data_IF_548938348540
#
_entry.id   IF_548938348540
#
_cell.length_a   1.000
_cell.length_b   1.000
_cell.length_c   1.000
_cell.angle_alpha   90.00
_cell.angle_beta   90.00
_cell.angle_gamma   90.00
#
_symmetry.space_group_name_H-M   'P 1'
#
loop_
_entity.id
_entity.type
_entity.pdbx_description
1 polymer ?
#
# COMPACT_ATOMS: atom_id res chain seq x y z
N UNK A 1 -1.90 8.83 41.79
CA UNK A 1 -1.97 7.44 41.72
C UNK A 1 -1.10 7.48 41.55
N UNK A 2 -0.56 5.90 42.11
CA UNK A 2 0.37 5.41 41.87
C UNK A 2 0.07 4.11 41.10
N UNK A 3 0.95 3.89 39.82
CA UNK A 3 0.74 2.86 38.86
C UNK A 3 1.06 1.51 39.34
N UNK A 4 -0.07 0.35 39.61
CA UNK A 4 0.03 -0.85 39.83
C UNK A 4 1.28 -1.24 38.96
N UNK A 5 1.67 -2.45 39.64
CA UNK A 5 3.21 -3.05 39.56
C UNK A 5 3.01 -3.83 38.43
N UNK A 6 2.43 -4.04 38.07
CA UNK A 6 1.63 -4.43 36.43
C UNK A 6 1.36 -3.66 35.49
N UNK A 7 0.79 -2.67 35.58
CA UNK A 7 1.28 -1.59 34.73
C UNK A 7 2.68 -0.51 34.31
N UNK A 8 3.29 -1.19 35.10
CA UNK A 8 4.97 -0.67 35.14
C UNK A 8 5.56 -2.15 34.00
N UNK A 9 5.37 -3.02 34.44
CA UNK A 9 6.05 -4.14 33.51
C UNK A 9 5.20 -4.53 32.12
N UNK A 10 4.11 -3.48 31.77
CA UNK A 10 3.70 -3.92 30.58
C UNK A 10 4.23 -3.13 30.06
N UNK A 11 4.97 -2.18 29.92
CA UNK A 11 6.03 -1.31 28.74
C UNK A 11 7.34 -1.19 29.26
N UNK A 12 7.84 -2.56 30.10
CA UNK A 12 8.90 -2.89 30.17
C UNK A 12 9.90 -2.44 28.93
N UNK A 13 9.46 -2.77 27.43
CA UNK A 13 10.64 -2.00 26.67
C UNK A 13 9.89 -1.46 25.80
N UNK A 14 9.52 0.05 26.13
CA UNK A 14 9.13 1.06 25.36
C UNK A 14 10.91 1.85 24.98
N UNK A 15 10.85 1.66 23.63
CA UNK A 15 12.19 2.23 23.10
C UNK A 15 12.82 3.76 23.37
N UNK A 16 11.27 4.35 24.09
CA UNK A 16 11.20 6.05 24.50
C UNK A 16 10.95 5.79 26.01
N UNK A 17 11.25 4.96 26.68
CA UNK A 17 10.70 5.19 28.08
C UNK A 17 11.56 6.23 28.84
N UNK A 18 10.61 7.63 28.59
CA UNK A 18 11.22 8.30 29.88
C UNK A 18 9.62 8.82 30.83
N UNK A 19 10.29 9.08 32.18
CA UNK A 19 9.32 9.18 32.95
C UNK A 19 7.83 10.13 32.48
N UNK A 20 6.81 9.70 32.35
CA UNK A 20 5.71 10.29 31.66
C UNK A 20 5.40 10.96 33.13
N UNK A 21 5.21 12.20 33.37
CA UNK A 21 4.19 12.85 34.63
C UNK A 21 3.45 13.98 33.11
N UNK A 22 2.72 13.22 33.00
CA UNK A 22 1.28 14.16 31.89
C UNK A 22 0.91 15.45 33.05
N UNK A 23 1.67 16.46 32.65
CA UNK A 23 1.09 17.62 32.83
C UNK A 23 0.73 18.36 31.47
N UNK A 24 -0.56 18.79 31.65
CA UNK A 24 -0.97 19.02 30.66
C UNK A 24 -0.56 20.75 30.03
N UNK A 25 0.58 20.57 30.35
CA UNK A 25 1.63 21.89 29.61
C UNK A 25 2.84 21.51 28.63
N UNK A 26 2.02 19.92 28.44
CA UNK A 26 3.78 19.29 27.52
C UNK A 26 2.83 18.45 26.65
N UNK A 27 2.04 19.42 26.39
CA UNK A 27 1.38 18.49 24.98
C UNK A 27 1.87 18.49 23.49
N UNK A 28 3.76 18.70 23.74
CA UNK A 28 4.39 18.49 22.79
C UNK A 28 4.19 20.44 21.83
N UNK A 29 5.17 20.45 20.51
CA UNK A 29 4.59 21.55 19.61
C UNK A 29 3.52 21.18 18.97
N UNK A 30 3.14 21.44 18.33
CA UNK A 30 1.79 21.38 17.32
C UNK A 30 2.67 21.91 16.20
N UNK A 31 2.04 20.93 15.45
CA UNK A 31 2.94 20.88 13.98
C UNK A 31 1.41 20.64 12.64
N UNK A 32 1.39 21.65 12.23
CA UNK A 32 0.21 21.45 10.94
C UNK A 32 0.53 20.57 9.63
N UNK A 33 1.32 19.84 10.09
CA UNK A 33 1.54 18.47 9.59
C UNK A 33 1.80 17.46 10.50
N UNK A 34 1.89 16.06 10.21
CA UNK A 34 2.03 14.84 10.30
C UNK A 34 3.21 14.23 10.59
N UNK A 35 4.11 14.55 11.86
CA UNK A 35 5.15 14.00 11.45
C UNK A 35 5.81 12.86 11.46
N UNK A 36 4.97 11.71 11.59
CA UNK A 36 4.80 10.35 11.92
C UNK A 36 4.55 9.87 10.12
N UNK A 37 3.99 10.66 9.40
CA UNK A 37 4.32 9.93 8.01
C UNK A 37 5.29 10.16 7.13
N UNK A 38 5.51 9.32 6.41
CA UNK A 38 7.08 8.99 5.97
C UNK A 38 6.65 10.51 4.42
N UNK A 39 7.79 10.85 4.26
CA UNK A 39 8.33 11.59 3.25
C UNK A 39 9.08 11.59 2.09
N UNK A 40 8.56 11.46 0.96
CA UNK A 40 9.51 11.06 -0.21
C UNK A 40 10.39 11.61 -0.41
N UNK A 41 12.14 11.10 -0.65
CA UNK A 41 13.13 12.28 -0.74
C UNK A 41 13.66 12.19 -1.97
N UNK A 42 14.41 13.23 -2.56
CA UNK A 42 15.19 13.15 -3.64
C UNK A 42 14.65 13.08 -5.05
N UNK A 43 13.39 13.56 -5.09
CA UNK A 43 12.62 13.90 -6.19
C UNK A 43 11.71 12.42 -6.60
N UNK A 44 11.65 11.92 -5.27
CA UNK A 44 10.56 10.85 -5.04
C UNK A 44 9.22 11.18 -5.13
N UNK A 45 8.71 12.44 -4.91
CA UNK A 45 7.71 12.93 -4.74
C UNK A 45 7.59 13.16 -5.92
N UNK A 46 7.60 13.00 -7.46
CA UNK A 46 7.52 13.41 -8.25
C UNK A 46 6.11 12.39 -9.10
N UNK A 47 5.27 13.02 -9.19
CA UNK A 47 3.82 12.63 -9.60
C UNK A 47 3.80 11.11 -10.42
N UNK A 48 4.43 11.13 -11.38
CA UNK A 48 4.66 9.13 -11.88
C UNK A 48 5.29 8.39 -10.70
N UNK A 49 6.33 9.06 -10.54
CA UNK A 49 7.12 7.87 -8.97
C UNK A 49 6.01 7.83 -8.06
N UNK A 50 5.59 8.96 -7.52
CA UNK A 50 4.69 9.32 -6.41
C UNK A 50 3.36 7.96 -6.31
N UNK A 51 2.86 8.26 -7.71
CA UNK A 51 1.79 7.24 -8.36
C UNK A 51 2.22 5.60 -7.98
N UNK A 52 3.34 5.48 -8.77
CA UNK A 52 3.53 4.00 -9.04
C UNK A 52 3.81 3.53 -7.52
N UNK A 53 4.63 4.39 -6.31
CA UNK A 53 5.00 3.94 -5.25
C UNK A 53 3.36 3.45 -4.28
N UNK A 54 2.39 4.74 -4.35
CA UNK A 54 1.31 4.80 -3.86
C UNK A 54 0.69 3.84 -4.75
N UNK A 55 0.64 3.00 -5.81
CA UNK A 55 -0.62 2.19 -5.93
C UNK A 55 -0.06 0.62 -5.70
N UNK A 56 1.39 0.37 -5.40
CA UNK A 56 2.08 -0.91 -4.87
C UNK A 56 1.49 -0.61 -3.85
N UNK A 57 1.92 -0.04 -2.86
CA UNK A 57 1.64 0.23 -1.33
C UNK A 57 0.54 -0.22 -0.79
N UNK A 58 -0.75 0.82 -1.59
CA UNK A 58 -2.29 0.27 -1.77
C UNK A 58 -2.78 -0.93 -1.84
N UNK A 59 -1.89 -1.62 -2.57
CA UNK A 59 -2.30 -3.00 -3.26
C UNK A 59 -1.63 -4.01 -2.47
N UNK A 60 -0.34 -4.33 -1.47
CA UNK A 60 0.04 -4.20 -0.32
C UNK A 60 -0.13 -4.68 0.68
N UNK A 61 -0.81 -3.77 0.98
CA UNK A 61 -1.65 -3.02 2.39
C UNK A 61 -3.57 -3.42 1.96
N UNK A 62 -3.81 -3.95 1.18
CA UNK A 62 -5.07 -4.52 0.94
C UNK A 62 -5.38 -6.50 0.82
N UNK A 63 -3.94 -6.94 1.56
CA UNK A 63 -3.55 -8.04 1.81
C UNK A 63 -3.72 -7.95 3.27
N UNK A 64 -4.45 -9.13 3.85
CA UNK A 64 -4.64 -9.58 4.97
C UNK A 64 -3.49 -10.01 5.64
N UNK A 65 -2.64 -9.73 6.58
CA UNK A 65 -1.54 -10.28 7.31
C UNK A 65 -2.17 -10.48 8.47
N UNK A 66 -2.06 -11.81 9.14
CA UNK A 66 -2.14 -12.52 10.42
C UNK A 66 -1.23 -13.14 11.08
N UNK A 67 -1.72 -13.33 12.46
CA UNK A 67 -0.84 -14.30 13.38
C UNK A 67 -1.59 -15.36 13.57
N UNK A 68 -0.84 -16.69 12.67
CA UNK A 68 -1.86 -17.73 13.00
C UNK A 68 -1.10 -19.07 13.39
N UNK A 69 -1.97 -20.06 13.70
CA UNK A 69 -1.54 -21.09 14.32
C UNK A 69 -1.81 -21.91 12.61
N UNK A 70 -0.56 -22.77 12.41
CA UNK A 70 -0.41 -24.21 11.13
C UNK A 70 -0.34 -25.44 11.97
N UNK A 71 -1.20 -26.17 11.12
CA UNK A 71 -1.16 -27.97 11.45
C UNK A 71 0.32 -27.95 11.00
N UNK A 72 0.72 -29.61 11.25
CA UNK A 72 2.10 -30.18 11.31
C UNK A 72 2.16 -29.76 9.38
N UNK A 73 1.92 -29.78 8.81
CA UNK A 73 1.91 -29.88 6.93
C UNK A 73 1.79 -28.91 6.86
N UNK A 74 2.07 -27.66 7.38
CA UNK A 74 1.98 -25.68 7.44
C UNK A 74 0.73 -25.57 6.93
N UNK A 75 -0.44 -26.23 7.40
CA UNK A 75 -1.99 -25.64 6.28
C UNK A 75 -2.52 -24.75 7.79
N UNK A 76 -3.08 -23.51 7.24
CA UNK A 76 -4.04 -22.72 8.24
C UNK A 76 -4.63 -23.40 9.29
N UNK A 77 -4.58 -23.60 10.32
CA UNK A 77 -5.37 -23.88 11.59
C UNK A 77 -6.53 -22.70 12.28
N UNK A 78 -5.53 -21.93 12.91
CA UNK A 78 -6.67 -21.30 13.41
C UNK A 78 -5.66 -18.99 13.98
N UNK A 79 -6.59 -18.45 13.56
CA UNK A 79 -5.58 -17.06 14.21
C UNK A 79 -5.36 -17.23 15.53
N UNK A 80 -4.14 -16.51 16.07
CA UNK A 80 -4.21 -16.28 17.49
C UNK A 80 -4.28 -14.97 17.76
N UNK A 81 -4.98 -14.80 18.89
CA UNK A 81 -5.80 -13.46 19.06
C UNK A 81 -4.90 -12.66 20.49
N UNK A 82 -3.38 -12.37 19.96
CA UNK A 82 -2.97 -11.59 20.80
C UNK A 82 -2.34 -10.12 20.17
N UNK A 83 -1.50 -9.36 21.07
CA UNK A 83 -1.48 -8.16 20.13
C UNK A 83 -1.11 -8.01 19.38
N UNK A 84 0.23 -8.93 19.05
CA UNK A 84 1.03 -8.96 17.49
C UNK A 84 0.11 -9.05 16.59
N UNK A 85 -1.06 -9.89 16.89
CA UNK A 85 -2.15 -10.29 15.90
C UNK A 85 -3.19 -8.66 15.46
N UNK A 86 -3.41 -8.09 16.64
CA UNK A 86 -4.25 -6.97 16.94
C UNK A 86 -3.34 -5.56 16.03
N UNK A 87 -2.09 -5.55 16.08
CA UNK A 87 -1.38 -4.85 15.46
C UNK A 87 -1.11 -4.94 13.98
N UNK A 88 -1.71 -6.49 13.91
CA UNK A 88 -1.42 -6.63 11.58
C UNK A 88 -2.67 -5.88 11.03
N UNK A 89 -3.78 -6.18 12.19
CA UNK A 89 -5.29 -6.64 11.67
C UNK A 89 -6.39 -5.30 11.98
N UNK A 90 -5.90 -4.70 12.79
CA UNK A 90 -6.89 -3.15 13.33
C UNK A 90 -5.41 -2.01 13.32
N UNK A 91 -4.88 -1.99 14.32
CA UNK A 91 -4.40 -0.91 14.82
C UNK A 91 -2.94 -1.15 14.90
N UNK A 92 -1.85 -0.97 14.37
CA UNK A 92 -0.59 -0.90 14.25
C UNK A 92 0.35 0.06 15.82
N UNK A 93 -0.71 1.25 15.70
CA UNK A 93 0.05 1.91 16.75
C UNK A 93 -1.28 3.02 17.00
N UNK A 94 -1.05 4.29 17.96
CA UNK A 94 -2.45 5.04 17.98
C UNK A 94 -2.67 5.99 16.72
N UNK A 95 -1.66 6.30 15.83
CA UNK A 95 -2.00 6.92 14.85
C UNK A 95 -2.31 5.95 13.38
N UNK A 96 -2.22 5.12 13.05
CA UNK A 96 -1.96 3.50 12.24
C UNK A 96 -2.63 2.93 12.34
N UNK A 97 -3.90 2.47 11.28
CA UNK A 97 -4.45 1.64 11.42
C UNK A 97 -3.31 0.51 10.66
N UNK A 98 -3.39 -0.75 10.76
CA UNK A 98 -3.00 -1.98 10.03
C UNK A 98 -2.56 -1.56 8.54
N UNK A 99 -3.15 -1.80 8.00
CA UNK A 99 -3.20 -1.24 6.44
C UNK A 99 -2.52 0.17 6.30
N UNK A 100 -2.55 1.06 7.03
CA UNK A 100 -1.76 2.32 6.96
C UNK A 100 -0.58 2.21 7.11
N UNK A 101 -0.03 1.09 8.11
CA UNK A 101 1.01 1.18 8.81
C UNK A 101 1.77 0.45 7.63
N UNK A 102 0.98 -1.16 6.78
CA UNK A 102 1.78 -1.25 6.21
C UNK A 102 2.22 -0.92 4.56
N UNK A 103 1.24 0.25 4.34
CA UNK A 103 1.20 1.19 3.37
C UNK A 103 2.47 2.14 3.48
N UNK A 104 3.20 2.49 5.22
CA UNK A 104 4.19 3.20 5.32
C UNK A 104 5.26 2.65 4.99
N UNK A 105 5.08 1.19 5.37
CA UNK A 105 6.66 0.57 5.61
C UNK A 105 6.88 0.30 3.94
N UNK A 106 6.27 -0.07 3.13
CA UNK A 106 6.62 -0.30 1.75
C UNK A 106 6.74 0.68 0.70
N UNK A 107 6.37 2.24 1.12
CA UNK A 107 6.52 3.96 0.71
C UNK A 107 7.72 3.67 1.34
N UNK A 108 7.97 3.64 2.52
CA UNK A 108 9.51 3.97 3.08
C UNK A 108 10.67 3.06 2.47
N UNK A 109 10.11 1.35 2.26
CA UNK A 109 11.05 0.64 1.61
C UNK A 109 11.46 0.96 0.22
N UNK A 110 10.58 1.52 -0.51
CA UNK A 110 11.00 2.29 -1.86
C UNK A 110 11.74 3.73 -1.99
N UNK A 111 11.43 4.05 -0.62
CA UNK A 111 12.24 5.78 -0.88
C UNK A 111 13.93 5.03 -0.02
N UNK A 112 13.80 4.78 1.12
CA UNK A 112 15.38 4.01 1.35
C UNK A 112 16.16 2.94 0.68
N UNK A 113 15.22 2.04 0.27
CA UNK A 113 16.21 0.98 -0.81
C UNK A 113 15.61 -0.71 0.64
N UNK A 114 15.70 -0.11 2.23
CA UNK A 114 15.43 -0.76 3.31
C UNK A 114 15.06 -0.47 4.65
N UNK A 115 14.07 -1.24 5.70
CA UNK A 115 13.10 -0.35 6.33
C UNK A 115 13.06 -1.31 7.49
N UNK A 116 13.28 -0.23 8.81
CA UNK A 116 13.16 -1.54 10.12
C UNK A 116 11.91 -1.18 10.15
N UNK A 117 10.57 -2.31 10.46
CA UNK A 117 9.91 -2.75 11.84
C UNK A 117 10.01 -2.75 13.21
N UNK A 118 9.63 -1.39 14.21
CA UNK A 118 10.42 -1.44 15.35
C UNK A 118 9.20 -1.52 16.42
N UNK A 119 8.78 -2.87 16.85
CA UNK A 119 8.13 -2.70 18.14
C UNK A 119 8.52 -1.87 19.33
N UNK A 120 7.72 -0.60 19.13
CA UNK A 120 8.14 0.08 20.40
C UNK A 120 7.41 0.54 21.51
N UNK A 121 6.20 -0.51 21.92
CA UNK A 121 5.54 -1.18 23.32
C UNK A 121 5.60 -2.47 23.39
N UNK A 122 5.66 -3.58 24.03
CA UNK A 122 5.79 -4.84 24.80
C UNK A 122 5.13 -5.04 25.85
N UNK A 123 4.96 -6.21 26.09
CA UNK A 123 4.64 -6.65 27.72
C UNK A 123 5.81 -6.42 28.54
N UNK A 124 6.66 -7.13 27.74
CA UNK A 124 7.85 -7.30 29.22
C UNK A 124 9.24 -7.27 27.94
N UNK A 125 10.39 -6.73 28.58
CA UNK A 125 11.58 -6.50 27.16
C UNK A 125 12.03 -7.64 27.12
N UNK A 126 12.08 -7.71 25.57
CA UNK A 126 12.83 -8.16 24.65
C UNK A 126 14.17 -9.03 24.95
N UNK A 127 15.23 -7.94 25.37
CA UNK A 127 16.53 -8.64 25.70
C UNK A 127 16.51 -9.25 27.00
N UNK A 128 15.91 -9.10 27.76
CA UNK A 128 15.22 -9.74 29.58
C UNK A 128 14.52 -11.28 29.06
N UNK A 129 13.49 -11.34 28.35
CA UNK A 129 12.69 -12.29 28.26
C UNK A 129 12.46 -12.65 26.91
N UNK A 130 12.46 -14.16 26.56
CA UNK A 130 12.33 -14.35 25.05
C UNK A 130 10.28 -14.05 24.71
N UNK A 131 9.75 -14.39 25.81
CA UNK A 131 8.17 -14.70 26.42
C UNK A 131 7.87 -12.89 26.21
N UNK A 132 7.69 -12.75 25.40
CA UNK A 132 6.75 -11.05 25.34
C UNK A 132 5.48 -11.40 24.01
N UNK A 133 4.96 -10.10 24.30
CA UNK A 133 3.77 -9.59 23.20
C UNK A 133 4.21 -8.56 23.09
N UNK A 134 3.94 -7.96 21.39
CA UNK A 134 4.38 -6.75 20.29
C UNK A 134 2.76 -6.26 20.56
N UNK A 135 2.66 -5.00 21.19
CA UNK A 135 1.12 -4.17 21.65
C UNK A 135 1.36 -3.12 21.14
N UNK A 136 2.82 -2.81 19.89
CA UNK A 136 2.46 -1.12 19.38
C UNK A 136 3.84 -1.46 18.22
N UNK A 137 3.88 -1.18 16.73
CA UNK A 137 4.43 -1.27 15.99
C UNK A 137 4.73 0.38 15.33
N UNK A 138 5.87 0.30 14.71
CA UNK A 138 6.49 1.55 14.24
C UNK A 138 7.44 1.32 12.90
N UNK A 139 7.05 2.17 12.21
CA UNK A 139 8.31 2.19 11.07
C UNK A 139 9.54 2.99 11.37
N UNK A 140 10.61 2.73 11.00
CA UNK A 140 11.87 3.17 11.31
C UNK A 140 12.61 3.45 9.79
N UNK A 141 12.97 4.42 10.15
CA UNK A 141 13.87 4.55 8.66
C UNK A 141 15.75 4.39 9.02
N UNK A 142 16.15 3.53 8.49
CA UNK A 142 17.84 3.29 9.16
C UNK A 142 18.86 3.96 8.42
N UNK A 143 19.46 4.50 9.51
CA UNK A 143 20.29 6.00 9.45
C UNK A 143 21.91 5.09 9.49
N UNK A 144 22.15 3.75 10.41
CA UNK A 144 23.45 3.79 10.18
C UNK A 144 23.18 2.14 10.25
N UNK A 145 24.40 1.54 10.17
CA UNK A 145 24.49 -0.08 9.70
C UNK A 145 25.47 -0.23 10.87
N UNK A 146 25.46 -1.16 12.22
CA UNK A 146 26.51 -2.15 12.87
C UNK A 146 26.30 -3.28 12.90
N UNK A 147 27.51 -4.09 13.24
CA UNK A 147 27.12 -5.30 13.19
C UNK A 147 26.00 -6.40 14.08
N UNK A 148 25.92 -6.04 15.19
CA UNK A 148 24.60 -6.56 15.93
C UNK A 148 23.63 -5.03 15.94
N UNK A 149 23.68 -4.16 15.60
CA UNK A 149 22.63 -3.01 15.96
C UNK A 149 22.08 -2.31 14.48
N UNK A 150 21.58 -1.17 14.81
CA UNK A 150 20.83 -0.46 13.52
C UNK A 150 20.88 0.96 14.42
N UNK A 151 20.88 2.07 14.16
CA UNK A 151 20.54 3.41 14.30
C UNK A 151 19.97 3.50 13.61
N UNK A 152 18.03 3.83 13.84
CA UNK A 152 17.13 4.05 13.15
C UNK A 152 16.58 5.54 13.75
N UNK A 153 15.62 5.85 13.25
CA UNK A 153 14.89 6.93 13.40
C UNK A 153 13.23 6.60 13.08
N UNK A 154 12.76 6.96 14.79
CA UNK A 154 11.73 6.20 14.57
C UNK A 154 10.71 7.27 15.32
N UNK A 155 9.29 7.35 15.10
CA UNK A 155 8.51 8.71 15.42
C UNK A 155 7.98 7.97 17.00
N UNK A 156 8.21 9.08 18.04
CA UNK A 156 8.24 9.12 19.49
C UNK A 156 6.79 9.43 19.72
N UNK A 157 5.76 8.62 19.88
CA UNK A 157 4.57 8.82 20.69
C UNK A 157 4.17 10.23 21.66
N UNK A 158 5.46 9.88 22.60
CA UNK A 158 5.46 11.15 24.07
C UNK A 158 5.92 12.39 23.83
N UNK A 159 6.80 12.39 22.45
CA UNK A 159 7.39 13.80 22.09
C UNK A 159 6.90 14.56 20.72
N UNK A 160 6.09 13.58 20.24
CA UNK A 160 5.40 13.89 19.20
C UNK A 160 6.72 13.83 17.92
N UNK A 161 7.89 13.62 18.21
CA UNK A 161 8.74 13.35 16.96
C UNK A 161 9.82 12.47 16.65
N UNK A 162 10.30 12.67 15.80
CA UNK A 162 11.24 11.28 15.11
C UNK A 162 12.44 11.40 15.83
N UNK A 163 13.19 10.73 16.64
CA UNK A 163 13.63 10.37 17.23
C UNK A 163 15.03 9.39 16.80
N UNK A 164 16.57 9.64 17.33
CA UNK A 164 17.05 8.74 16.73
C UNK A 164 17.34 6.95 17.59
N UNK A 165 17.30 6.60 17.42
CA UNK A 165 16.73 4.90 18.31
C UNK A 165 18.38 4.28 18.26
N UNK A 166 19.14 3.20 19.00
CA UNK A 166 19.77 2.17 18.55
C UNK A 166 19.01 1.36 19.32
N UNK A 167 18.70 -0.15 18.68
CA UNK A 167 18.58 -1.16 18.64
C UNK A 167 18.88 -2.46 17.54
N UNK A 168 18.42 -3.54 19.42
CA UNK A 168 19.82 -4.50 18.16
C UNK A 168 18.73 -5.42 16.83
N UNK A 169 19.61 -5.63 16.07
CA UNK A 169 18.92 -6.55 14.91
C UNK A 169 17.76 -7.16 15.27
N UNK A 170 18.43 -8.35 16.17
CA UNK A 170 17.53 -9.52 16.60
C UNK A 170 16.07 -8.62 17.62
N UNK A 171 15.57 -8.16 18.13
CA UNK A 171 14.59 -7.21 17.85
C UNK A 171 13.72 -6.32 17.40
N UNK A 172 14.36 -6.07 15.83
CA UNK A 172 13.46 -5.98 14.42
C UNK A 172 13.62 -6.47 13.42
N UNK A 173 12.65 -5.82 12.24
CA UNK A 173 12.17 -6.67 11.31
C UNK A 173 12.66 -5.79 10.54
N UNK A 174 13.98 -6.17 9.68
CA UNK A 174 14.81 -5.36 8.52
C UNK A 174 14.11 -5.82 7.12
N UNK A 175 12.98 -5.50 6.71
CA UNK A 175 12.83 -5.44 5.26
C UNK A 175 13.48 -4.85 4.25
N UNK A 176 14.38 -5.45 3.57
CA UNK A 176 15.29 -5.03 2.42
C UNK A 176 14.42 -5.28 0.85
N UNK A 177 14.34 -4.04 0.23
CA UNK A 177 13.28 -4.14 -1.13
C UNK A 177 13.80 -5.29 -2.13
N UNK A 178 12.78 -6.09 -2.59
CA UNK A 178 12.93 -7.39 -2.97
C UNK A 178 13.31 -6.69 -4.54
N UNK A 179 12.29 -5.29 -4.99
CA UNK A 179 12.75 -4.49 -6.17
C UNK A 179 13.81 -3.75 -5.98
N UNK A 180 15.13 -3.88 -5.32
CA UNK A 180 16.42 -3.15 -4.85
C UNK A 180 16.80 -2.68 -5.92
N UNK A 181 17.17 -3.73 -7.36
CA UNK A 181 17.83 -3.67 -9.19
C UNK A 181 17.03 -2.25 -9.55
N UNK A 182 15.50 -2.46 -9.69
CA UNK A 182 14.56 -1.98 -10.32
C UNK A 182 14.27 -0.46 -9.86
N UNK A 183 14.22 -0.13 -8.65
CA UNK A 183 13.70 0.82 -8.05
C UNK A 183 15.11 1.85 -6.95
N UNK A 184 15.98 1.60 -6.20
CA UNK A 184 16.43 1.59 -5.31
C UNK A 184 18.59 1.87 -5.78
N UNK A 185 18.90 0.89 -7.06
CA UNK A 185 19.91 0.99 -7.54
C UNK A 185 20.88 2.01 -7.89
N UNK A 186 21.79 2.65 -7.86
CA UNK A 186 21.92 3.94 -8.09
C UNK A 186 21.96 4.21 -9.98
N UNK A 187 22.04 2.93 -10.62
CA UNK A 187 21.77 3.07 -12.34
C UNK A 187 20.55 2.17 -12.53
N UNK A 188 19.09 1.98 -11.78
CA UNK A 188 18.28 1.24 -11.87
C UNK A 188 16.88 2.05 -12.54
N UNK A 189 16.17 1.84 -12.99
CA UNK A 189 15.27 2.34 -14.02
C UNK A 189 14.58 3.43 -13.55
N UNK A 190 13.93 3.27 -12.34
CA UNK A 190 13.59 4.56 -11.38
C UNK A 190 14.37 4.98 -11.50
N UNK A 191 15.64 5.25 -11.14
CA UNK A 191 16.67 6.19 -10.17
C UNK A 191 17.22 7.07 -12.00
N UNK A 192 17.33 6.53 -12.69
CA UNK A 192 17.40 6.94 -14.20
C UNK A 192 15.68 8.03 -14.86
N UNK A 193 14.86 7.52 -14.68
CA UNK A 193 13.45 8.15 -14.59
C UNK A 193 13.64 9.33 -13.84
N UNK A 194 13.59 9.32 -12.19
CA UNK A 194 14.11 10.79 -11.42
C UNK A 194 15.13 11.16 -11.66
N UNK A 195 16.31 11.50 -12.37
CA UNK A 195 17.14 12.13 -13.26
C UNK A 195 16.78 12.79 -13.87
N UNK A 196 16.09 12.03 -14.85
CA UNK A 196 15.09 12.79 -16.13
C UNK A 196 14.25 13.98 -15.92
N UNK A 197 13.10 13.34 -15.00
CA UNK A 197 12.21 14.44 -14.39
C UNK A 197 13.07 15.93 -13.75
N UNK A 198 13.62 15.32 -13.34
CA UNK A 198 14.64 16.49 -12.37
C UNK A 198 15.20 17.40 -13.97
N UNK A 199 15.99 16.94 -14.44
CA UNK A 199 16.25 17.53 -15.73
C UNK A 199 15.23 18.33 -16.58
N UNK A 200 14.22 17.81 -16.79
CA UNK A 200 13.32 18.46 -16.96
C UNK A 200 12.72 19.64 -16.42
N UNK A 201 12.18 19.72 -15.47
CA UNK A 201 11.71 20.34 -14.34
C UNK A 201 13.06 21.77 -14.15
N UNK A 202 14.33 21.66 -14.46
CA UNK A 202 15.37 22.18 -14.41
C UNK A 202 14.99 22.83 -16.14
N UNK A 203 14.75 22.58 -16.76
CA UNK A 203 14.21 23.28 -17.97
C UNK A 203 13.26 24.02 -18.23
N UNK A 204 12.25 23.49 -17.59
CA UNK A 204 10.67 24.14 -17.53
C UNK A 204 10.57 25.45 -16.60
N UNK A 205 11.70 25.49 -15.75
CA UNK A 205 11.94 26.67 -14.97
C UNK A 205 12.85 27.44 -15.32
N UNK A 206 13.96 27.78 -16.56
CA UNK A 206 14.72 28.04 -17.25
C UNK A 206 13.89 28.59 -18.34
N UNK A 207 12.69 27.81 -19.37
CA UNK A 207 12.22 28.38 -19.98
C UNK A 207 10.93 28.99 -19.66
N UNK A 208 10.42 28.98 -18.41
CA UNK A 208 9.60 29.78 -17.68
C UNK A 208 9.53 31.07 -17.19
N UNK A 209 11.63 31.00 -17.15
CA UNK A 209 11.91 32.40 -16.89
C UNK A 209 12.42 33.08 -17.37
N UNK A 210 11.64 33.06 -18.72
CA UNK A 210 12.17 34.13 -19.68
C UNK A 210 13.67 34.17 -20.38
N UNK A 211 14.80 32.96 -19.47
CA UNK A 211 15.62 33.38 -19.36
C UNK A 211 16.53 32.86 -21.34
N UNK A 212 16.58 33.04 -21.91
CA UNK A 212 16.71 32.82 -23.52
C UNK A 212 18.16 32.35 -23.61
N UNK A 213 18.36 31.93 -24.27
CA UNK A 213 20.06 31.36 -24.46
C UNK A 213 19.96 32.40 -25.95
N UNK A 214 21.13 33.52 -25.44
CA UNK A 214 21.41 34.45 -26.38
C UNK A 214 22.65 34.56 -26.62
N UNK A 215 23.23 34.84 -27.52
CA UNK A 215 24.70 34.91 -28.06
C UNK A 215 24.83 36.47 -28.65
N UNK A 216 25.12 37.45 -27.87
CA UNK A 216 25.36 38.61 -28.22
C UNK A 216 26.61 38.86 -29.00
N UNK A 217 26.35 39.17 -29.98
CA UNK A 217 27.85 39.79 -30.79
C UNK A 217 28.19 41.17 -31.06
N UNK A 218 29.19 41.35 -29.95
CA UNK A 218 29.13 42.94 -29.93
C UNK A 218 30.08 43.74 -30.84
N UNK A 219 30.06 44.52 -31.33
CA UNK A 219 30.75 45.26 -32.18
C UNK A 219 32.45 45.38 -32.05
N UNK A 220 32.87 45.05 -31.05
CA UNK A 220 34.10 45.52 -29.98
C UNK A 220 35.09 44.02 -29.85
N UNK A 221 36.19 44.33 -30.18
CA UNK A 221 36.87 43.11 -29.29
C UNK A 221 36.76 43.19 -27.36
N UNK A 222 36.96 42.35 -26.50
CA UNK A 222 37.04 41.75 -25.28
C UNK A 222 38.30 41.99 -24.72
N UNK A 223 39.47 42.89 -25.13
CA UNK A 223 40.92 42.58 -24.68
C UNK A 223 40.69 43.09 -23.32
N UNK A 224 40.34 44.61 -22.60
CA UNK A 224 40.82 45.12 -21.58
C UNK A 224 39.70 45.45 -20.33
N UNK A 225 39.81 45.33 -19.44
CA UNK A 225 39.00 45.17 -18.78
C UNK A 225 37.54 46.38 -18.32
N UNK A 226 38.10 47.28 -19.08
CA UNK A 226 37.03 48.44 -19.15
C UNK A 226 36.12 48.05 -20.23
N UNK A 227 36.66 47.37 -21.34
CA UNK A 227 35.36 46.18 -22.62
C UNK A 227 34.95 45.46 -21.81
N UNK A 228 35.59 44.72 -20.86
CA UNK A 228 34.77 43.48 -20.15
C UNK A 228 33.59 44.24 -19.14
N UNK A 229 33.94 45.27 -18.78
CA UNK A 229 32.83 45.79 -17.89
C UNK A 229 31.52 46.19 -18.80
N UNK A 230 31.80 47.24 -19.78
CA UNK A 230 30.87 47.18 -20.63
C UNK A 230 30.45 46.38 -21.45
N UNK A 231 30.83 45.17 -21.74
CA UNK A 231 29.86 44.09 -22.50
C UNK A 231 28.96 43.80 -21.29
N UNK A 232 29.35 43.20 -19.95
CA UNK A 232 28.62 42.91 -18.57
C UNK A 232 27.61 44.00 -18.24
N UNK A 233 27.50 45.32 -18.96
CA UNK A 233 26.67 46.36 -18.43
C UNK A 233 25.65 45.89 -19.69
N UNK A 234 25.73 45.73 -20.43
CA UNK A 234 25.26 45.79 -21.51
C UNK A 234 24.08 44.13 -21.81
N UNK A 235 25.01 43.22 -21.13
CA UNK A 235 24.54 41.61 -21.08
C UNK A 235 23.19 42.18 -20.25
N UNK A 236 23.19 43.14 -19.03
CA UNK A 236 22.42 43.35 -17.92
C UNK A 236 21.31 43.97 -18.16
N UNK A 237 21.86 44.69 -19.47
CA UNK A 237 20.71 46.22 -20.11
C UNK A 237 19.47 44.93 -20.71
N UNK A 238 19.93 44.27 -21.54
CA UNK A 238 19.17 43.68 -22.46
C UNK A 238 18.61 42.06 -21.33
N UNK A 239 19.25 42.08 -20.18
CA UNK A 239 18.48 40.73 -19.58
C UNK A 239 17.22 41.33 -18.48
N UNK A 240 17.49 42.55 -18.11
CA UNK A 240 16.55 43.70 -17.42
C UNK A 240 15.60 44.25 -18.72
N UNK A 241 15.97 44.20 -19.62
CA UNK A 241 14.61 44.71 -21.19
C UNK A 241 13.73 43.45 -21.41
N UNK A 242 14.07 42.17 -21.51
CA UNK A 242 13.72 40.90 -21.80
C UNK A 242 12.57 40.73 -20.75
N UNK A 243 13.36 40.52 -18.99
CA UNK A 243 12.72 40.71 -18.35
C UNK A 243 11.31 41.55 -17.90
N UNK A 244 11.61 42.71 -17.95
CA UNK A 244 10.62 43.82 -17.95
C UNK A 244 9.64 43.56 -19.18
N UNK A 245 10.19 43.24 -19.96
CA UNK A 245 8.98 43.16 -21.69
C UNK A 245 7.74 42.34 -21.38
N UNK A 246 6.64 42.62 -21.65
CA UNK A 246 5.26 42.05 -21.67
C UNK A 246 5.73 40.65 -22.57
N UNK A 247 6.31 41.17 -24.18
CA UNK A 247 6.15 40.53 -25.01
C UNK A 247 7.74 40.25 -25.30
N UNK A 248 8.69 40.02 -24.74
CA UNK A 248 10.26 39.62 -24.75
C UNK A 248 10.78 40.18 -25.80
N UNK A 249 10.41 41.59 -25.54
CA UNK A 249 11.06 42.75 -26.70
C UNK A 249 12.48 43.38 -26.16
N UNK A 250 13.74 43.43 -26.74
CA UNK A 250 14.47 44.29 -26.42
C UNK A 250 15.20 44.83 -27.93
N UNK A 251 15.70 46.16 -27.42
CA UNK A 251 16.39 46.62 -28.29
C UNK A 251 17.99 46.84 -28.22
N UNK A 252 18.40 46.80 -29.64
CA UNK A 252 19.99 46.64 -29.99
C UNK A 252 20.37 47.24 -31.17
N UNK A 253 21.42 47.90 -30.49
CA UNK A 253 22.35 48.93 -31.66
C UNK A 253 22.54 48.36 -33.48
N UNK A 254 22.12 48.96 -34.36
CA UNK A 254 22.31 48.32 -35.68
C UNK A 254 23.84 47.53 -36.22
N UNK A 255 24.69 47.76 -34.87
CA UNK A 255 25.79 46.89 -35.06
C UNK A 255 25.72 45.73 -34.32
N UNK A 256 25.35 45.50 -33.31
CA UNK A 256 24.79 44.21 -32.63
C UNK A 256 24.07 42.90 -32.96
N UNK A 257 24.21 42.24 -33.10
CA UNK A 257 23.92 40.80 -33.93
C UNK A 257 23.32 40.06 -32.53
N UNK A 258 21.99 39.51 -32.06
CA UNK A 258 21.53 38.68 -31.13
C UNK A 258 21.43 37.47 -32.20
N UNK A 259 22.01 36.34 -31.83
CA UNK A 259 21.41 34.91 -32.18
C UNK A 259 21.09 34.02 -31.22
N UNK A 260 19.55 33.82 -31.16
CA UNK A 260 18.51 33.09 -30.25
C UNK A 260 19.03 31.34 -30.49
N UNK A 261 19.45 31.00 -29.86
CA UNK A 261 19.91 29.69 -29.60
C UNK A 261 18.75 28.81 -29.48
N UNK A 262 18.14 28.25 -30.64
CA UNK A 262 17.10 27.17 -30.56
C UNK A 262 17.20 26.03 -29.97
N UNK A 263 17.59 25.68 -28.59
CA UNK A 263 17.81 24.51 -28.53
C UNK A 263 16.28 23.09 -28.49
N UNK A 264 16.35 22.26 -29.22
CA UNK A 264 15.01 21.60 -29.63
C UNK A 264 15.78 19.98 -28.68
N UNK A 265 15.87 20.71 -27.53
CA UNK A 265 16.52 19.43 -26.01
C UNK A 265 15.09 18.94 -25.61
N UNK A 266 13.68 19.82 -25.62
CA UNK A 266 13.02 19.01 -25.04
C UNK A 266 11.82 17.51 -25.80
N UNK A 267 11.99 17.60 -27.42
CA UNK A 267 11.52 16.33 -28.12
C UNK A 267 12.16 14.88 -27.43
N UNK A 268 13.50 15.62 -27.53
CA UNK A 268 14.47 14.19 -26.99
C UNK A 268 14.35 13.39 -25.37
N UNK A 269 14.28 14.54 -24.97
CA UNK A 269 14.05 14.46 -23.43
C UNK A 269 12.90 13.72 -23.05
N UNK A 270 11.50 13.64 -23.38
CA UNK A 270 10.28 13.62 -23.42
C UNK A 270 10.23 12.02 -23.72
N UNK A 271 10.61 11.86 -25.13
CA UNK A 271 10.65 10.31 -25.32
C UNK A 271 11.75 9.93 -24.49
N UNK A 272 12.38 10.10 -24.35
CA UNK A 272 13.81 9.10 -22.95
C UNK A 272 13.09 8.97 -21.70
N UNK A 273 12.00 9.89 -21.19
CA UNK A 273 11.25 9.62 -20.23
C UNK A 273 10.16 8.63 -20.27
N UNK A 274 9.13 8.95 -21.40
CA UNK A 274 7.88 7.99 -22.00
C UNK A 274 8.84 6.64 -21.89
N UNK A 275 10.15 6.13 -22.62
CA UNK A 275 10.17 5.27 -22.61
C UNK A 275 11.37 4.51 -21.15
N UNK A 276 11.69 5.53 -20.60
CA UNK A 276 11.79 4.37 -19.26
C UNK A 276 10.61 4.64 -18.13
N UNK A 277 9.46 5.00 -17.91
CA UNK A 277 8.42 5.12 -17.72
C UNK A 277 7.51 3.44 -18.38
N UNK A 278 8.39 3.49 -19.86
CA UNK A 278 7.53 2.09 -19.94
C UNK A 278 8.06 1.12 -19.84
N UNK A 279 9.66 0.92 -19.75
CA UNK A 279 10.11 0.08 -19.45
C UNK A 279 10.42 0.05 -17.92
N UNK A 280 9.83 0.73 -17.06
CA UNK A 280 9.68 0.54 -15.60
C UNK A 280 8.43 -0.26 -15.50
N UNK A 281 7.38 0.14 -15.88
CA UNK A 281 6.03 -0.54 -16.24
C UNK A 281 5.91 -2.03 -16.37
N UNK A 282 6.96 -2.27 -17.53
CA UNK A 282 7.52 -3.52 -17.87
C UNK A 282 8.30 -4.19 -16.60
N UNK A 283 9.19 -3.78 -16.21
CA UNK A 283 9.83 -4.36 -14.94
C UNK A 283 9.41 -4.69 -13.88
N UNK A 284 8.60 -3.46 -13.54
CA UNK A 284 7.20 -3.92 -12.37
C UNK A 284 5.73 -4.63 -12.69
N UNK A 285 5.83 -4.94 -14.00
CA UNK A 285 4.76 -5.96 -14.25
C UNK A 285 3.62 -5.05 -14.04
N UNK A 286 3.26 -3.75 -14.19
CA UNK A 286 2.64 -2.32 -14.02
C UNK A 286 2.39 -2.28 -15.62
N UNK A 287 0.78 -2.36 -15.88
CA UNK A 287 0.41 -2.04 -17.00
C UNK A 287 -0.96 -0.77 -17.01
N UNK A 288 -0.76 -0.01 -18.19
CA UNK A 288 -1.57 1.20 -17.85
C UNK A 288 -3.18 0.83 -17.36
N UNK A 289 -3.38 -0.49 -17.99
CA UNK A 289 -4.52 -0.52 -17.46
C UNK A 289 -4.65 -0.83 -16.03
N UNK A 290 -3.88 -1.40 -15.49
CA UNK A 290 -4.03 -1.18 -13.89
C UNK A 290 -3.79 -0.02 -13.04
N UNK A 291 -2.81 1.03 -13.54
CA UNK A 291 -3.33 2.29 -13.12
C UNK A 291 -4.50 3.01 -13.17
N UNK A 292 -5.13 2.61 -14.65
CA UNK A 292 -7.04 3.12 -14.86
C UNK A 292 -7.93 2.87 -14.72
N UNK A 293 -7.66 1.49 -13.34
CA UNK A 293 -8.47 0.68 -13.54
C UNK A 293 -9.10 -0.43 -14.27
N UNK A 294 -8.98 -0.89 -15.49
CA UNK A 294 -9.26 -1.55 -16.57
C UNK A 294 -8.95 -2.59 -16.92
N UNK A 295 -7.61 -3.07 -15.75
CA UNK A 295 -6.98 -4.17 -16.17
C UNK A 295 -8.23 -5.42 -15.91
N UNK A 296 -7.65 -6.71 -16.86
CA UNK A 296 -8.17 -7.68 -16.80
C UNK A 296 -7.85 -8.49 -15.36
N UNK A 297 -8.45 -9.63 -15.07
CA UNK A 297 -8.31 -10.78 -14.39
C UNK A 297 -6.86 -11.36 -14.51
N UNK A 298 -6.35 -11.41 -15.55
CA UNK A 298 -4.94 -12.07 -15.79
C UNK A 298 -3.79 -11.23 -15.58
N UNK A 299 -4.03 -9.83 -15.86
CA UNK A 299 -3.04 -9.15 -15.69
C UNK A 299 -2.83 -8.76 -14.07
N UNK A 300 -3.94 -8.47 -13.69
CA UNK A 300 -3.93 -8.53 -12.29
C UNK A 300 -2.79 -9.86 -10.96
N UNK A 301 -3.97 -11.06 -11.83
CA UNK A 301 -3.43 -12.07 -11.17
C UNK A 301 -1.45 -11.94 -11.73
N UNK A 302 -0.90 -11.75 -12.80
CA UNK A 302 0.69 -11.50 -13.01
C UNK A 302 0.90 -10.12 -12.37
N UNK A 303 0.22 -8.93 -12.29
CA UNK A 303 0.91 -8.02 -11.27
C UNK A 303 0.74 -8.38 -9.89
N UNK A 304 0.21 -9.36 -9.42
CA UNK A 304 -0.13 -9.74 -7.50
C UNK A 304 1.16 -10.83 -8.03
N UNK A 305 1.47 -11.53 -8.81
CA UNK A 305 2.66 -13.26 -8.38
C UNK A 305 3.95 -12.39 -8.98
N UNK A 306 4.04 -11.24 -9.55
CA UNK A 306 5.50 -10.33 -10.00
C UNK A 306 5.56 -9.31 -9.18
N UNK A 307 5.25 -8.72 -8.26
CA UNK A 307 5.33 -7.42 -7.67
C UNK A 307 4.57 -7.66 -6.45
N UNK A 308 3.44 -7.81 -5.90
CA UNK A 308 2.97 -7.46 -4.76
C UNK A 308 3.17 -8.74 -3.98
N UNK A 309 3.45 -10.04 -4.40
CA UNK A 309 3.50 -11.43 -4.06
C UNK A 309 4.84 -11.00 -3.05
N UNK A 310 6.10 -11.25 -4.10
CA UNK A 310 7.67 -10.71 -3.32
C UNK A 310 7.61 -9.62 -2.49
N UNK A 311 7.12 -8.50 -2.39
CA UNK A 311 6.91 -7.65 -1.33
C UNK A 311 6.48 -7.77 -0.37
N UNK A 312 5.12 -8.30 -0.14
CA UNK A 312 4.39 -8.80 0.72
C UNK A 312 5.55 -10.45 1.55
N UNK A 313 5.56 -10.90 1.35
CA UNK A 313 6.64 -12.45 1.68
C UNK A 313 7.34 -11.74 2.11
N UNK A 314 8.53 -10.82 1.57
CA UNK A 314 9.95 -10.09 2.07
C UNK A 314 9.35 -9.48 3.34
N UNK A 315 8.11 -8.70 3.66
CA UNK A 315 7.73 -8.65 5.10
C UNK A 315 7.13 -9.54 6.11
N UNK A 316 6.64 -9.87 5.55
CA UNK A 316 5.97 -11.43 6.32
C UNK A 316 7.39 -11.89 7.01
N UNK A 317 8.36 -12.59 5.96
CA UNK A 317 9.47 -13.30 6.22
C UNK A 317 9.96 -12.64 7.59
N UNK A 318 10.54 -11.67 7.05
CA UNK A 318 11.10 -10.75 8.54
C UNK A 318 10.32 -10.65 9.51
N UNK A 319 9.39 -10.17 9.79
CA UNK A 319 8.16 -10.47 11.25
C UNK A 319 8.46 -11.70 11.74
N UNK A 320 8.07 -12.72 10.77
CA UNK A 320 8.13 -14.15 11.19
C UNK A 320 9.36 -14.70 12.04
N UNK A 321 10.79 -14.12 11.03
CA UNK A 321 11.84 -14.55 11.37
C UNK A 321 12.22 -13.72 12.52
N UNK A 322 11.76 -12.49 13.15
CA UNK A 322 12.28 -11.78 14.54
C UNK A 322 11.12 -11.69 15.32
N UNK A 323 9.96 -11.55 15.29
CA UNK A 323 8.77 -11.79 16.10
C UNK A 323 8.26 -12.41 16.97
N UNK A 324 8.97 -13.75 15.98
CA UNK A 324 8.27 -15.18 16.57
C UNK A 324 9.48 -15.55 17.59
N UNK A 325 9.45 -16.11 18.48
CA UNK A 325 10.16 -16.73 19.07
C UNK A 325 10.32 -18.18 18.71
N UNK A 326 11.74 -18.62 19.25
CA UNK A 326 12.02 -20.66 18.94
C UNK A 326 10.98 -20.97 18.98
N UNK A 327 10.13 -20.98 20.40
CA UNK A 327 9.15 -21.62 21.26
C UNK A 327 7.84 -21.46 19.82
N UNK A 328 7.83 -20.34 20.15
CA UNK A 328 6.64 -19.84 19.26
C UNK A 328 6.61 -20.65 17.79
N UNK A 329 7.45 -20.74 17.37
CA UNK A 329 7.83 -21.47 16.23
C UNK A 329 7.64 -22.93 15.94
N UNK A 330 8.34 -23.57 17.22
CA UNK A 330 8.17 -24.84 17.13
C UNK A 330 6.59 -25.24 17.85
N UNK A 331 5.87 -24.60 18.41
CA UNK A 331 4.15 -24.62 18.33
C UNK A 331 3.82 -24.18 17.13
N UNK A 332 4.31 -24.33 15.73
CA UNK A 332 3.85 -23.91 14.62
C UNK A 332 2.59 -22.80 14.44
N UNK A 333 3.42 -21.50 15.44
CA UNK A 333 2.89 -20.17 15.14
C UNK A 333 3.33 -19.74 13.65
N UNK A 334 2.99 -19.08 12.96
CA UNK A 334 3.51 -18.16 11.79
C UNK A 334 2.76 -16.97 11.69
N UNK A 335 3.59 -16.06 11.30
CA UNK A 335 2.68 -14.67 10.06
C UNK A 335 2.15 -15.47 8.90
N UNK A 336 0.91 -15.07 8.33
CA UNK A 336 0.86 -15.42 7.01
C UNK A 336 -0.07 -14.25 6.48
N UNK A 337 0.31 -14.16 5.10
CA UNK A 337 -1.06 -12.99 4.59
C UNK A 337 -1.73 -13.72 3.57
N UNK A 338 -3.04 -13.63 3.82
CA UNK A 338 -3.94 -14.27 2.86
C UNK A 338 -4.68 -13.36 2.05
N UNK A 339 -4.65 -13.73 0.80
CA UNK A 339 -5.46 -13.31 -0.64
C UNK A 339 -6.96 -13.87 -0.64
N UNK A 340 -8.28 -12.95 -0.41
CA UNK A 340 -9.70 -13.16 -0.98
C UNK A 340 -9.32 -13.32 -2.60
N UNK A 341 -9.68 -14.96 -2.40
CA UNK A 341 -9.76 -15.76 -4.27
C UNK A 341 -10.88 -14.80 -4.82
N UNK A 342 -12.26 -14.50 -4.22
CA UNK A 342 -13.19 -13.82 -4.76
C UNK A 342 -13.43 -12.20 -5.43
N UNK A 343 -12.47 -11.88 -4.95
CA UNK A 343 -12.30 -10.01 -4.81
C UNK A 343 -12.20 -9.61 -6.36
N UNK A 344 -11.46 -10.47 -6.73
CA UNK A 344 -11.35 -10.11 -8.37
C UNK A 344 -12.09 -10.85 -9.20
N UNK A 345 -13.21 -11.73 -8.97
CA UNK A 345 -14.17 -12.63 -10.01
C UNK A 345 -15.16 -12.11 -9.66
N UNK A 346 -15.66 -11.91 -11.48
CA UNK A 346 -17.10 -10.91 -11.53
C UNK A 346 -18.21 -12.11 -11.08
N UNK A 347 -19.52 -11.26 -10.56
CA UNK A 347 -20.17 -11.42 -10.10
C UNK A 347 -20.82 -12.80 -10.84
N UNK A 348 -20.92 -12.97 -12.07
CA UNK A 348 -21.46 -13.71 -12.20
C UNK A 348 -20.79 -15.24 -12.67
N UNK A 349 -19.74 -15.29 -12.32
CA UNK A 349 -18.72 -16.28 -12.26
C UNK A 349 -18.47 -16.49 -10.87
N UNK A 350 -18.94 -15.81 -9.73
CA UNK A 350 -19.24 -16.49 -8.46
C UNK A 350 -20.03 -17.52 -8.16
N UNK A 351 -21.01 -17.24 -9.09
CA UNK A 351 -22.46 -18.34 -8.94
C UNK A 351 -21.60 -19.71 -9.21
N UNK A 352 -20.72 -20.05 -10.33
CA UNK A 352 -20.44 -21.02 -11.16
C UNK A 352 -19.38 -21.63 -10.49
N UNK A 353 -18.47 -20.91 -9.35
CA UNK A 353 -17.59 -20.87 -8.63
C UNK A 353 -18.31 -21.48 -7.18
N UNK A 354 -19.19 -21.05 -7.21
CA UNK A 354 -19.79 -21.64 -5.92
C UNK A 354 -20.56 -22.73 -6.03
N UNK A 355 -21.08 -23.03 -7.02
CA UNK A 355 -22.01 -24.30 -7.56
C UNK A 355 -20.69 -25.80 -7.38
N UNK A 356 -19.83 -25.29 -8.11
CA UNK A 356 -18.68 -26.01 -8.27
C UNK A 356 -18.02 -26.30 -7.23
N UNK A 357 -17.61 -25.76 -6.02
CA UNK A 357 -17.12 -25.84 -4.21
C UNK A 357 -18.04 -26.17 -3.62
N UNK A 358 -19.01 -26.07 -3.84
CA UNK A 358 -19.91 -26.92 -2.73
C UNK A 358 -20.55 -28.13 -3.29
N UNK A 359 -20.09 -28.43 -4.55
CA UNK A 359 -20.30 -29.67 -5.29
C UNK A 359 -19.83 -30.66 -5.06
N UNK A 360 -17.93 -29.99 -5.05
CA UNK A 360 -17.01 -30.79 -4.71
C UNK A 360 -16.46 -30.80 -3.08
N UNK A 361 -17.71 -30.37 -2.32
CA UNK A 361 -17.53 -30.23 -0.68
C UNK A 361 -16.49 -29.62 0.03
N UNK A 362 -15.77 -28.33 -1.09
CA UNK A 362 -14.71 -27.33 -0.77
C UNK A 362 -14.65 -26.68 -0.19
N UNK A 363 -16.66 -25.51 -0.20
CA UNK A 363 -17.05 -24.83 0.56
C UNK A 363 -18.09 -25.08 1.26
N UNK A 364 -18.57 -24.66 2.43
CA UNK A 364 -19.76 -24.95 2.61
C UNK A 364 -20.95 -24.08 2.26
N UNK A 365 -22.28 -24.16 2.57
CA UNK A 365 -22.87 -22.69 2.22
C UNK A 365 -22.81 -21.68 2.98
N UNK A 366 -22.71 -21.28 3.85
CA UNK A 366 -22.21 -20.48 4.96
C UNK A 366 -21.11 -19.58 4.72
N UNK A 367 -19.62 -20.31 4.20
CA UNK A 367 -18.53 -19.81 3.37
C UNK A 367 -18.95 -18.98 2.48
N UNK A 368 -20.10 -19.60 1.38
CA UNK A 368 -20.15 -18.55 0.41
C UNK A 368 -21.12 -18.15 0.65
N UNK A 369 -21.69 -17.65 1.29
CA UNK A 369 -22.74 -16.94 1.98
C UNK A 369 -21.55 -15.64 2.23
N UNK A 370 -21.17 -15.63 3.45
CA UNK A 370 -19.63 -15.05 3.61
C UNK A 370 -19.33 -14.03 2.85
N UNK A 371 -19.13 -15.14 1.56
CA UNK A 371 -17.93 -14.33 0.62
C UNK A 371 -18.76 -13.33 -0.14
N UNK A 372 -20.14 -13.67 -0.28
CA UNK A 372 -20.92 -13.07 -0.85
C UNK A 372 -21.32 -11.74 0.30
N UNK A 373 -21.14 -11.60 0.98
CA UNK A 373 -21.48 -10.84 1.91
C UNK A 373 -22.91 -10.55 2.46
N UNK A 374 -23.81 -12.10 2.62
CA UNK A 374 -24.44 -12.62 2.90
C UNK A 374 -24.84 -12.97 4.21
N UNK A 375 -25.65 -12.52 5.68
CA UNK A 375 -25.73 -13.52 6.49
C UNK A 375 -25.86 -14.55 6.65
N UNK A 376 -24.85 -15.60 7.30
CA UNK A 376 -24.95 -17.01 7.38
C UNK A 376 -26.66 -17.43 7.69
N UNK A 377 -27.02 -18.56 7.32
CA UNK A 377 -27.83 -19.30 7.91
C UNK A 377 -28.00 -19.90 9.00
N UNK A 378 -29.19 -20.25 9.55
CA UNK A 378 -29.22 -20.59 11.05
C UNK A 378 -29.60 -21.82 11.33
N UNK A 379 -29.49 -22.87 9.29
CA UNK A 379 -29.78 -23.98 9.33
C UNK A 379 -28.45 -24.60 10.00
N UNK A 380 -28.27 -25.51 10.62
CA UNK A 380 -27.04 -26.03 10.62
C UNK A 380 -26.63 -27.20 9.68
N UNK A 381 -27.18 -27.28 8.65
CA UNK A 381 -27.14 -28.40 7.41
C UNK A 381 -26.04 -27.11 6.24
N UNK A 382 -26.05 -26.06 6.96
CA UNK A 382 -25.36 -25.03 6.13
C UNK A 382 -23.92 -24.67 6.20
N UNK A 383 -23.40 -25.37 7.42
CA UNK A 383 -21.90 -25.25 7.48
C UNK A 383 -21.92 -26.76 7.58
N UNK A 384 -22.30 -27.73 6.80
CA UNK A 384 -21.54 -28.95 6.19
C UNK A 384 -21.24 -29.11 4.89
N UNK A 385 -20.08 -29.80 4.57
CA UNK A 385 -19.47 -29.82 3.61
C UNK A 385 -20.37 -31.01 3.10
N UNK A 386 -21.24 -30.78 1.88
CA UNK A 386 -22.22 -31.58 1.64
C UNK A 386 -22.82 -31.60 0.22
N UNK A 387 -22.74 -32.23 -1.10
CA UNK A 387 -22.96 -32.16 -2.28
C UNK A 387 -24.41 -32.09 -2.21
N UNK A 388 -25.36 -31.22 -2.58
CA UNK A 388 -26.66 -31.23 -2.02
C UNK A 388 -27.19 -31.63 -3.55
N UNK A 389 -26.72 -32.63 -4.64
CA UNK A 389 -26.80 -32.71 -5.57
C UNK A 389 -27.23 -34.44 -5.38
N UNK A 390 -25.92 -34.92 -4.69
CA UNK A 390 -26.20 -36.33 -3.83
C UNK A 390 -27.49 -36.55 -3.04
N UNK A 391 -28.64 -37.26 -3.31
CA UNK A 391 -29.98 -37.45 -2.92
C UNK A 391 -29.13 -38.27 -1.30
N UNK A 392 -29.66 -37.80 -0.19
CA UNK A 392 -29.51 -38.27 0.38
C UNK A 392 -30.03 -40.23 0.93
N UNK A 393 -28.77 -41.03 1.42
CA UNK A 393 -29.07 -42.10 1.69
C UNK A 393 -30.68 -42.48 3.07
N UNK A 394 -31.31 -42.59 2.38
CA UNK A 394 -32.62 -43.10 3.04
C UNK A 394 -32.18 -44.07 4.10
N UNK A 395 -32.08 -43.71 5.40
CA UNK A 395 -31.95 -44.55 6.61
C UNK A 395 -31.48 -43.22 7.81
N UNK A 396 -32.68 -42.45 8.27
CA UNK A 396 -33.30 -42.98 9.58
C UNK A 396 -34.51 -42.75 9.85
N UNK A 397 -35.28 -43.85 10.43
CA UNK A 397 -36.59 -43.67 10.90
C UNK A 397 -36.78 -42.69 12.16
N UNK A 398 -37.29 -41.70 11.48
CA UNK A 398 -38.39 -40.48 12.42
C UNK A 398 -39.71 -41.16 12.48
N UNK A 399 -40.29 -41.78 13.48
CA UNK A 399 -41.96 -41.79 14.02
C UNK A 399 -42.84 -40.76 13.05
N UNK A 400 -43.32 -40.83 12.67
CA UNK A 400 -44.65 -40.56 12.13
C UNK A 400 -45.78 -40.29 12.98
N UNK A 401 -46.12 -39.50 13.78
CA UNK A 401 -46.67 -39.08 14.67
C UNK A 401 -47.92 -39.01 13.76
N UNK A 402 -49.26 -39.78 13.57
CA UNK A 402 -50.50 -39.30 13.12
C UNK A 402 -51.52 -38.32 13.62
N UNK A 403 -51.36 -37.54 12.74
CA UNK A 403 -52.36 -36.61 12.96
C UNK A 403 -53.67 -37.54 12.69
N UNK A 404 -55.27 -37.33 13.41
CA UNK A 404 -56.61 -38.23 12.67
C UNK A 404 -56.73 -37.30 11.74
N UNK A 405 -57.32 -38.11 10.50
CA UNK A 405 -58.37 -37.97 9.22
C UNK A 405 -59.32 -36.99 9.98
N UNK A 406 -59.98 -35.75 9.61
CA UNK A 406 -61.23 -35.27 9.33
C UNK A 406 -61.87 -35.32 8.22
N UNK A 407 -62.95 -36.26 7.96
CA UNK A 407 -63.94 -36.64 7.62
C UNK A 407 -64.25 -35.28 7.04
N UNK A 408 -64.21 -34.88 4.96
CA UNK A 408 -65.02 -34.20 4.58
C UNK A 408 -65.70 -34.62 3.48
N UNK A 409 -67.07 -34.39 3.60
CA UNK A 409 -68.49 -35.52 3.01
C UNK A 409 -68.17 -34.38 1.54
N UNK A 410 -68.63 -35.28 0.26
CA UNK A 410 -68.34 -35.00 -1.22
C UNK A 410 -69.79 -33.74 -1.25
N UNK A 411 -69.72 -33.39 -2.04
CA UNK A 411 -70.34 -32.65 -3.30
C UNK A 411 -69.96 -31.77 -4.10
N UNK A 412 -69.94 -32.58 -5.22
CA UNK A 412 -70.32 -32.08 -6.21
C UNK A 412 -70.48 -31.38 -6.99
N UNK A 413 -69.62 -31.08 -8.23
CA UNK A 413 -70.00 -30.47 -9.89
C UNK A 413 -70.07 -28.94 -9.42
N UNK A 414 -68.94 -28.57 -10.70
CA UNK A 414 -69.33 -27.61 -11.72
C UNK A 414 -67.94 -27.24 -12.33
N UNK A 415 -67.59 -28.11 -13.49
CA UNK A 415 -67.18 -27.26 -14.59
C UNK A 415 -67.54 -26.44 -15.67
N UNK A 416 -67.65 -25.05 -15.73
CA UNK A 416 -67.80 -24.47 -16.68
C UNK A 416 -67.92 -22.84 -16.03
N UNK A 417 -66.71 -22.17 -16.33
CA UNK A 417 -67.03 -20.49 -16.22
C UNK A 417 -65.59 -19.93 -16.01
N UNK A 418 -64.51 -20.36 -16.47
CA UNK A 418 -63.34 -19.90 -16.30
C UNK A 418 -62.67 -19.21 -18.01
N UNK A 419 -63.34 -19.69 -19.16
CA UNK A 419 -63.19 -18.73 -20.21
C UNK A 419 -63.03 -18.08 -20.83
N UNK A 420 -64.53 -17.02 -20.54
CA UNK A 420 -64.60 -16.03 -20.83
C UNK A 420 -63.97 -14.53 -20.19
N UNK A 421 -62.74 -14.88 -19.42
CA UNK A 421 -62.21 -13.13 -19.17
C UNK A 421 -61.17 -12.82 -19.49
N UNK A 422 -60.39 -14.12 -20.25
CA UNK A 422 -59.47 -13.56 -20.75
C UNK A 422 -59.12 -12.98 -22.31
N UNK A 423 -60.72 -13.07 -23.44
CA UNK A 423 -60.78 -12.30 -24.54
C UNK A 423 -60.82 -11.04 -24.20
N UNK A 424 -61.76 -10.63 -23.53
CA UNK A 424 -61.61 -8.74 -23.40
C UNK A 424 -60.79 -7.58 -23.35
N UNK A 425 -59.26 -8.12 -22.96
CA UNK A 425 -57.76 -7.37 -22.49
C UNK A 425 -57.12 -7.24 -23.71
N UNK A 426 -57.10 -7.79 -24.64
CA UNK A 426 -56.37 -6.87 -26.04
C UNK A 426 -57.21 -6.24 -26.55
N UNK A 427 -57.94 -5.05 -26.38
CA UNK A 427 -58.81 -4.45 -27.77
C UNK A 427 -58.67 -3.24 -27.00
N UNK A 428 -57.92 -2.39 -26.33
CA UNK A 428 -57.62 -1.05 -26.61
C UNK A 428 -56.32 -0.91 -25.78
N UNK A 429 -55.64 -0.55 -26.68
CA UNK A 429 -54.47 0.54 -27.11
C UNK A 429 -53.29 0.17 -27.46
#
# INVERSE_FOLDING_TARGET
MEMSFGSRLKHAWNAFTGNVQTNYRDLGMSYSYRADRPRMSRGNERSIVTSVYNRIALDVAALNVQHVRLDENGRFLSVIDDGLNNCLTLEANVDQTARSFVQDVVISMFDEGSVAIVPVDTTTDPNVSGSYDIQSLRVGQILDWYPQYIRARVYNEQTGRKEDIVVPKSAVAIIENPLYAVINEPNSTMQRLIRKLNLLDVIDEQSGSGKLDLIIKLPYVIKTEARRQQAENRRKDIENQLSGSKYGIAYTDGTEHITQLNRSVNNNLMSQIEYLTSMLYSQLGITQSILDGTADEKTMLNYNNRTIEPIISAIVDEMKRKFLTKTARSQHQSISFFRDPFKLVPVNDIAEIADKFTRNEIMTSNEIRQVVGMKPSEDPRADELRNKNLSAPSGSNQQSEEMPIAEVDSVGDSASDLDDKISKQKSKK
#
